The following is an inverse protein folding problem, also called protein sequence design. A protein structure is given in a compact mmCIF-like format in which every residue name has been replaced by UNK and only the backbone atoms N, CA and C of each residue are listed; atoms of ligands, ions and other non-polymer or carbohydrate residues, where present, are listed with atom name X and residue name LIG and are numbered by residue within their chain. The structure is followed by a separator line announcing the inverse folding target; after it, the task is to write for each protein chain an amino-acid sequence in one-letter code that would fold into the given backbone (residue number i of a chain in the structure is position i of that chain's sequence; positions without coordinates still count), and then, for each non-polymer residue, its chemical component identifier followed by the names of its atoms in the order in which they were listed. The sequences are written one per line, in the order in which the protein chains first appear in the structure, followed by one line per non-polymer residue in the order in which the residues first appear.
data_IF_800079983950
#
_entry.id   IF_800079983950
#
_cell.length_a   1.000
_cell.length_b   1.000
_cell.length_c   1.000
_cell.angle_alpha   90.00
_cell.angle_beta   90.00
_cell.angle_gamma   90.00
#
_symmetry.space_group_name_H-M   'P 1'
#
loop_
_entity.id
_entity.type
_entity.pdbx_description
1 polymer ?
#
# COMPACT_ATOMS: atom_id res chain seq x y z
N UNK A 1 16.53 -47.83 -92.10
CA UNK A 1 17.70 -49.20 -91.74
C UNK A 1 18.02 -49.54 -90.12
N UNK A 2 17.42 -50.64 -90.04
CA UNK A 2 16.73 -51.99 -90.21
C UNK A 2 16.26 -52.55 -88.99
N UNK A 3 15.01 -52.94 -88.96
CA UNK A 3 14.50 -54.15 -89.22
C UNK A 3 14.34 -55.12 -87.95
N UNK A 4 13.44 -56.79 -87.89
CA UNK A 4 12.33 -56.06 -87.57
C UNK A 4 11.56 -57.19 -85.43
N UNK A 5 10.41 -57.96 -86.06
CA UNK A 5 9.40 -57.67 -85.20
C UNK A 5 9.02 -58.58 -84.17
N UNK A 6 7.58 -58.51 -83.58
CA UNK A 6 6.43 -59.68 -83.29
C UNK A 6 5.77 -59.86 -81.99
N UNK A 7 4.21 -59.63 -82.03
CA UNK A 7 3.30 -59.23 -81.15
C UNK A 7 2.62 -61.31 -80.50
N UNK A 8 2.21 -61.45 -80.01
CA UNK A 8 1.30 -60.35 -79.03
C UNK A 8 1.08 -60.82 -77.47
N UNK A 9 -0.01 -60.12 -77.14
CA UNK A 9 -0.02 -59.95 -75.56
C UNK A 9 -1.83 -61.29 -75.22
N UNK A 10 -2.41 -62.14 -74.63
CA UNK A 10 -3.04 -61.18 -73.71
C UNK A 10 -3.48 -61.08 -71.78
N UNK A 11 -4.07 -60.27 -71.20
CA UNK A 11 -5.58 -60.46 -70.20
C UNK A 11 -4.80 -60.89 -69.01
N UNK A 12 -4.76 -60.09 -67.94
CA UNK A 12 -4.79 -59.82 -66.49
C UNK A 12 -5.79 -58.72 -66.06
N UNK A 13 -6.63 -58.36 -65.70
CA UNK A 13 -7.48 -57.55 -65.02
C UNK A 13 -6.77 -57.40 -63.67
N UNK A 14 -6.30 -56.01 -62.72
CA UNK A 14 -7.34 -55.01 -62.27
C UNK A 14 -7.07 -53.93 -62.16
N UNK A 15 -8.08 -52.97 -62.42
CA UNK A 15 -8.25 -51.68 -61.76
C UNK A 15 -8.01 -50.84 -60.39
N UNK A 16 -7.56 -49.79 -61.36
CA UNK A 16 -8.13 -48.33 -60.55
C UNK A 16 -7.92 -47.39 -61.10
N UNK A 17 -9.10 -46.27 -61.32
CA UNK A 17 -9.40 -45.24 -61.66
C UNK A 17 -8.98 -43.88 -61.81
N UNK A 18 -8.74 -43.72 -62.45
CA UNK A 18 -9.18 -42.03 -63.55
C UNK A 18 -9.49 -40.71 -61.94
N UNK A 19 -8.34 -39.41 -62.57
CA UNK A 19 -8.75 -38.47 -63.36
C UNK A 19 -9.67 -37.61 -63.29
N UNK A 20 -10.03 -36.32 -63.01
CA UNK A 20 -9.77 -35.46 -64.01
C UNK A 20 -10.09 -34.16 -63.82
N UNK A 21 -9.30 -33.10 -64.37
CA UNK A 21 -10.22 -31.85 -64.55
C UNK A 21 -10.27 -30.72 -63.99
N UNK A 22 -10.21 -29.44 -64.25
CA UNK A 22 -10.67 -28.36 -64.20
C UNK A 22 -11.88 -27.77 -64.43
N UNK A 23 -12.88 -26.76 -63.83
CA UNK A 23 -14.25 -26.01 -64.29
C UNK A 23 -14.49 -24.52 -63.85
N UNK A 24 -14.84 -23.88 -63.80
CA UNK A 24 -14.82 -22.49 -63.25
C UNK A 24 -15.98 -21.86 -63.23
N UNK A 25 -16.48 -21.23 -62.16
CA UNK A 25 -17.70 -20.28 -62.16
C UNK A 25 -18.08 -20.20 -60.11
N UNK A 26 -18.05 -19.40 -59.51
CA UNK A 26 -19.27 -18.34 -59.32
C UNK A 26 -18.81 -17.62 -58.14
N UNK A 27 -19.56 -16.88 -58.28
CA UNK A 27 -19.12 -15.63 -56.96
C UNK A 27 -20.00 -15.81 -55.96
N UNK A 28 -19.71 -15.46 -54.48
CA UNK A 28 -20.28 -15.83 -53.17
C UNK A 28 -19.64 -14.56 -52.59
N UNK A 29 -20.44 -13.56 -52.35
CA UNK A 29 -20.02 -12.40 -51.34
C UNK A 29 -20.39 -12.82 -50.05
N UNK A 30 -19.34 -13.84 -48.81
CA UNK A 30 -19.51 -13.48 -47.81
C UNK A 30 -19.27 -12.51 -47.15
N UNK A 31 -20.39 -11.99 -46.24
CA UNK A 31 -19.83 -10.90 -45.66
C UNK A 31 -18.66 -11.53 -44.25
N UNK A 32 -17.92 -10.78 -44.10
CA UNK A 32 -17.01 -11.57 -43.23
C UNK A 32 -17.54 -10.31 -42.08
N UNK A 33 -17.78 -10.72 -41.60
CA UNK A 33 -18.28 -10.52 -40.24
C UNK A 33 -17.15 -10.54 -39.23
N UNK A 34 -16.34 -8.96 -39.23
CA UNK A 34 -15.27 -9.04 -38.46
C UNK A 34 -15.47 -9.28 -36.85
N UNK A 35 -15.30 -10.40 -36.47
CA UNK A 35 -15.72 -10.22 -34.96
C UNK A 35 -14.21 -9.47 -34.38
N UNK A 36 -14.84 -8.36 -33.72
CA UNK A 36 -13.86 -7.57 -32.66
C UNK A 36 -13.34 -8.06 -31.72
N UNK A 37 -12.14 -7.76 -31.55
CA UNK A 37 -11.47 -8.65 -30.80
C UNK A 37 -12.19 -8.35 -29.95
N UNK A 38 -12.36 -9.66 -28.99
CA UNK A 38 -12.92 -9.52 -27.68
C UNK A 38 -12.00 -9.13 -26.63
N UNK A 39 -12.28 -7.74 -26.29
CA UNK A 39 -11.73 -6.81 -25.08
C UNK A 39 -11.75 -8.24 -23.76
N UNK A 40 -10.67 -8.86 -23.79
CA UNK A 40 -10.55 -9.67 -22.46
C UNK A 40 -10.72 -8.78 -21.45
N UNK A 41 -12.33 -8.78 -20.81
CA UNK A 41 -12.29 -8.44 -19.41
C UNK A 41 -11.95 -9.01 -18.94
N UNK A 42 -11.05 -8.76 -18.17
CA UNK A 42 -9.35 -8.52 -16.87
C UNK A 42 -10.35 -8.82 -15.87
N UNK A 43 -10.27 -10.24 -15.52
CA UNK A 43 -10.95 -11.05 -13.84
C UNK A 43 -10.27 -9.83 -13.01
N UNK A 44 -11.01 -8.65 -12.56
CA UNK A 44 -10.87 -7.63 -11.52
C UNK A 44 -10.26 -9.23 -10.67
N UNK A 45 -8.65 -9.08 -10.85
CA UNK A 45 -8.01 -9.90 -9.65
C UNK A 45 -8.58 -9.78 -8.23
N UNK A 46 -8.48 -10.98 -7.17
CA UNK A 46 -9.03 -10.59 -5.68
C UNK A 46 -7.92 -9.75 -5.46
N UNK A 47 -7.60 -8.59 -5.17
CA UNK A 47 -6.47 -7.80 -4.60
C UNK A 47 -6.33 -7.89 -3.49
N UNK A 48 -5.21 -8.82 -3.34
CA UNK A 48 -5.07 -9.01 -1.92
C UNK A 48 -4.67 -7.97 -1.04
N UNK A 49 -4.29 -7.87 0.69
CA UNK A 49 -3.88 -6.75 1.24
C UNK A 49 -2.69 -5.81 0.59
N UNK A 50 -1.98 -6.72 -0.31
CA UNK A 50 -0.44 -6.47 -0.85
C UNK A 50 -0.55 -5.19 -2.10
N UNK A 51 -1.63 -4.91 -2.54
CA UNK A 51 -2.15 -4.28 -3.48
C UNK A 51 -3.37 -3.85 -3.72
N UNK A 52 -4.23 -3.54 -2.21
CA UNK A 52 -5.64 -3.14 -2.43
C UNK A 52 -5.87 -1.76 -3.17
N UNK A 53 -4.41 -0.43 -2.95
CA UNK A 53 -5.22 0.69 -3.24
C UNK A 53 -5.14 1.03 -4.93
N UNK A 54 -4.87 -0.22 -5.47
CA UNK A 54 -4.40 -0.35 -7.48
C UNK A 54 -6.15 -0.57 -7.85
N UNK A 55 -6.93 -1.02 -6.67
CA UNK A 55 -8.52 -0.77 -7.24
C UNK A 55 -9.33 0.21 -7.28
N UNK A 56 -8.80 1.27 -6.46
CA UNK A 56 -9.39 2.87 -6.37
C UNK A 56 -8.71 3.31 -7.40
N UNK A 57 -10.04 4.64 -7.76
CA UNK A 57 -9.67 5.35 -8.90
C UNK A 57 -8.31 6.69 -8.44
N UNK A 58 -7.53 7.17 -9.47
CA UNK A 58 -6.82 8.08 -9.16
C UNK A 58 -6.73 9.17 -8.65
N UNK A 59 -7.88 9.99 -9.24
CA UNK A 59 -8.67 11.20 -8.28
C UNK A 59 -8.81 10.82 -6.85
N UNK A 60 -9.19 9.95 -6.61
CA UNK A 60 -8.98 9.61 -5.06
C UNK A 60 -8.52 10.46 -3.97
N UNK A 61 -8.93 11.70 -3.36
CA UNK A 61 -8.14 12.08 -2.05
C UNK A 61 -7.96 11.31 -1.34
N UNK A 62 -6.53 11.95 -1.18
CA UNK A 62 -5.81 11.00 0.27
C UNK A 62 -6.88 10.57 1.49
N UNK A 63 -7.51 11.89 1.89
CA UNK A 63 -7.92 12.24 3.26
C UNK A 63 -9.72 11.57 2.97
N UNK A 64 -10.11 11.05 1.60
CA UNK A 64 -10.81 9.76 1.68
C UNK A 64 -10.83 8.45 1.70
N UNK A 65 -9.44 8.12 2.48
CA UNK A 65 -9.15 6.52 2.07
C UNK A 65 -9.02 6.63 3.97
N UNK A 66 -9.05 4.84 4.18
CA UNK A 66 -9.05 4.09 5.18
C UNK A 66 -7.50 3.39 4.88
N UNK A 67 -6.54 3.89 5.60
CA UNK A 67 -5.13 3.66 5.87
C UNK A 67 -4.77 2.87 6.82
N UNK A 68 -4.89 1.59 7.04
CA UNK A 68 -4.24 0.94 8.07
C UNK A 68 -2.44 1.15 8.19
N UNK A 69 -2.20 1.63 9.41
CA UNK A 69 -1.05 1.98 9.94
C UNK A 69 -0.49 1.60 10.95
N UNK A 70 1.24 1.67 11.07
CA UNK A 70 1.40 1.19 12.06
C UNK A 70 2.32 2.50 13.39
N UNK A 71 2.08 2.15 14.35
CA UNK A 71 2.71 3.60 15.28
C UNK A 71 3.99 3.23 15.74
N UNK A 72 4.97 3.88 15.79
CA UNK A 72 6.40 3.75 16.12
C UNK A 72 6.96 2.08 14.91
N UNK A 73 6.74 2.43 13.67
CA UNK A 73 6.74 1.26 12.78
C UNK A 73 7.80 0.41 12.70
N UNK A 74 9.22 1.28 13.44
CA UNK A 74 10.40 0.45 13.34
C UNK A 74 10.82 -0.02 14.67
N UNK A 75 9.96 0.17 15.81
CA UNK A 75 10.07 -0.35 17.19
C UNK A 75 10.12 -1.29 17.34
N UNK A 76 10.95 -2.42 17.33
CA UNK A 76 11.39 -3.55 17.83
C UNK A 76 11.72 -4.04 18.66
N UNK A 77 12.69 -3.44 19.39
CA UNK A 77 13.81 -4.06 20.20
C UNK A 77 13.73 -2.61 21.21
N UNK A 78 14.39 -3.37 22.74
CA UNK A 78 14.35 -2.14 23.77
C UNK A 78 13.74 -3.19 24.75
N UNK A 79 13.09 -4.27 24.73
CA UNK A 79 12.13 -4.40 25.49
C UNK A 79 10.57 -3.85 26.01
N UNK A 80 9.73 -4.60 26.73
CA UNK A 80 8.37 -4.68 27.04
C UNK A 80 7.18 -3.39 26.47
N UNK A 81 8.22 -2.32 26.98
CA UNK A 81 7.78 -0.72 27.12
C UNK A 81 8.23 0.17 25.78
N UNK A 82 9.53 -0.16 25.25
CA UNK A 82 9.60 0.06 23.46
C UNK A 82 8.91 -0.46 22.73
N UNK A 83 8.70 -1.42 22.39
CA UNK A 83 8.66 -2.50 21.71
C UNK A 83 6.91 -2.05 21.33
N UNK A 84 6.47 -1.69 20.27
CA UNK A 84 5.57 -1.10 19.56
C UNK A 84 5.13 -2.63 18.04
N UNK A 85 6.39 -2.94 17.55
CA UNK A 85 5.69 -4.08 16.29
C UNK A 85 6.46 -5.25 16.63
N UNK A 86 6.55 -6.35 16.12
CA UNK A 86 7.16 -7.22 15.87
C UNK A 86 7.58 -7.69 14.61
N UNK A 87 6.86 -7.45 13.40
CA UNK A 87 7.10 -7.19 12.19
C UNK A 87 7.84 -6.30 11.51
N UNK A 88 9.07 -6.69 10.35
CA UNK A 88 9.81 -5.59 9.98
C UNK A 88 9.05 -4.73 9.16
N UNK A 89 9.72 -3.86 8.51
CA UNK A 89 8.88 -2.37 7.76
C UNK A 89 8.22 -3.39 6.41
N UNK A 90 9.10 -4.08 5.55
CA UNK A 90 8.27 -5.28 4.70
C UNK A 90 7.52 -6.13 4.88
N UNK A 91 7.72 -6.75 6.18
CA UNK A 91 6.31 -7.23 6.42
C UNK A 91 5.23 -6.32 6.63
N UNK A 92 5.32 -5.81 7.39
CA UNK A 92 4.17 -4.23 7.62
C UNK A 92 3.71 -4.19 6.63
N UNK A 93 4.86 -3.52 5.27
CA UNK A 93 3.60 -3.29 3.52
C UNK A 93 3.36 -4.40 3.10
N UNK A 94 3.85 -5.76 3.58
CA UNK A 94 3.07 -6.99 2.60
C UNK A 94 1.95 -7.12 3.60
N UNK A 95 1.74 -6.54 4.61
CA UNK A 95 0.16 -7.26 5.45
C UNK A 95 -0.77 -6.07 4.95
N UNK A 96 -0.74 -5.12 4.56
CA UNK A 96 -1.18 -3.80 3.83
C UNK A 96 -1.25 -2.93 4.48
N UNK A 97 -0.34 -3.02 5.23
CA UNK A 97 0.20 -1.26 5.85
C UNK A 97 0.27 -0.20 5.26
N UNK A 98 -0.22 1.22 5.04
CA UNK A 98 0.50 1.75 3.88
C UNK A 98 0.73 3.49 4.90
N UNK A 99 0.62 3.61 5.96
CA UNK A 99 1.17 4.47 6.87
C UNK A 99 2.39 3.84 8.06
N UNK A 100 3.42 4.51 7.43
CA UNK A 100 4.52 4.35 8.90
C UNK A 100 4.64 5.43 9.85
N UNK A 101 4.79 5.10 11.18
CA UNK A 101 5.35 6.06 11.95
C UNK A 101 6.96 6.33 11.71
N UNK A 102 7.81 6.36 11.63
CA UNK A 102 9.26 6.52 11.59
C UNK A 102 9.97 7.77 12.01
N UNK A 103 10.33 7.36 13.66
CA UNK A 103 10.79 8.25 14.41
C UNK A 103 12.61 8.32 14.43
N UNK A 104 12.85 9.81 14.36
CA UNK A 104 14.47 9.33 13.90
C UNK A 104 15.32 10.27 15.10
N UNK A 105 16.61 9.63 15.42
CA UNK A 105 17.70 10.18 15.86
C UNK A 105 18.80 10.88 15.11
N UNK A 106 19.04 11.87 14.88
CA UNK A 106 20.72 11.66 14.17
C UNK A 106 21.71 10.94 14.98
N UNK A 107 22.30 10.58 14.40
CA UNK A 107 23.76 9.79 15.04
C UNK A 107 24.37 9.85 13.78
N UNK A 108 26.18 10.56 14.16
CA UNK A 108 26.95 10.66 12.91
C UNK A 108 26.36 10.80 11.71
N UNK A 109 25.96 12.01 11.60
CA UNK A 109 25.35 12.54 10.22
C UNK A 109 24.50 11.30 9.95
N UNK A 110 23.74 10.70 10.31
CA UNK A 110 22.59 9.80 9.42
C UNK A 110 22.00 9.64 10.78
N UNK A 111 20.39 9.60 10.46
CA UNK A 111 19.02 9.16 10.96
C UNK A 111 19.09 7.56 11.41
N UNK A 112 19.18 7.12 12.79
CA UNK A 112 18.97 6.31 13.72
C UNK A 112 17.31 6.45 13.95
N UNK A 113 17.09 5.03 14.30
CA UNK A 113 15.47 4.73 14.48
C UNK A 113 15.40 4.29 16.05
N UNK A 114 14.67 5.26 16.85
CA UNK A 114 14.51 5.14 17.97
C UNK A 114 13.02 5.13 18.40
N UNK A 115 12.39 4.32 19.45
CA UNK A 115 11.27 4.98 20.58
C UNK A 115 11.68 5.60 21.86
N UNK A 116 11.66 6.53 21.68
CA UNK A 116 12.69 7.60 23.12
C UNK A 116 14.22 7.10 23.11
N UNK A 117 14.90 6.74 24.59
CA UNK A 117 16.11 6.45 24.11
C UNK A 117 16.46 5.29 23.33
N UNK A 118 15.48 3.91 23.10
CA UNK A 118 16.01 2.94 22.53
C UNK A 118 16.31 3.06 21.61
N UNK A 119 17.58 2.59 20.96
CA UNK A 119 17.90 2.46 19.47
C UNK A 119 16.81 1.04 19.04
N UNK A 120 16.51 1.13 17.68
CA UNK A 120 15.85 0.02 17.47
C UNK A 120 16.48 -1.09 16.34
N UNK A 121 17.60 -1.01 16.33
CA UNK A 121 18.47 -1.73 15.66
C UNK A 121 18.23 -1.75 14.30
N UNK A 122 18.47 -0.30 13.52
CA UNK A 122 17.94 -0.12 12.11
C UNK A 122 18.25 1.44 12.71
N UNK A 123 18.61 2.12 10.96
CA UNK A 123 18.80 3.01 10.51
C UNK A 123 17.51 3.35 9.25
N UNK A 124 17.95 4.70 8.77
CA UNK A 124 16.36 5.38 8.04
C UNK A 124 16.91 4.64 6.35
N UNK A 125 18.24 4.14 6.09
CA UNK A 125 18.12 4.00 4.83
C UNK A 125 17.12 2.45 5.00
N UNK A 126 17.33 1.84 5.95
CA UNK A 126 16.76 0.13 5.74
C UNK A 126 15.35 0.80 5.57
N UNK A 127 14.35 1.44 6.05
CA UNK A 127 13.03 1.85 5.98
C UNK A 127 13.02 2.39 4.57
N UNK A 128 13.80 3.33 3.84
CA UNK A 128 13.49 4.07 2.93
C UNK A 128 13.91 2.62 1.60
N UNK A 129 14.92 1.59 1.51
CA UNK A 129 15.02 0.24 0.82
C UNK A 129 13.95 -0.48 1.05
N UNK A 130 13.28 -1.05 2.18
CA UNK A 130 11.97 -1.35 2.30
C UNK A 130 10.72 -0.59 1.49
N UNK A 131 10.74 0.97 1.60
CA UNK A 131 9.90 0.92 0.72
C UNK A 131 9.83 1.22 -0.11
N UNK A 132 11.34 1.27 -1.27
CA UNK A 132 11.28 1.71 -3.16
C UNK A 132 11.13 0.11 -3.32
N UNK A 133 11.61 -1.03 -2.48
CA UNK A 133 11.30 -2.31 -3.27
C UNK A 133 10.10 -2.45 -3.50
N UNK A 134 8.88 -2.38 -2.13
CA UNK A 134 7.81 -2.77 -2.43
C UNK A 134 6.69 -1.46 -3.27
N UNK A 135 7.24 -0.87 -3.31
CA UNK A 135 6.64 0.27 -4.12
C UNK A 135 7.12 0.09 -5.70
N UNK A 136 8.41 -0.51 -5.85
CA UNK A 136 8.80 -0.91 -7.06
C UNK A 136 8.23 -2.41 -7.26
N UNK A 137 7.90 -2.87 -7.05
CA UNK A 137 7.00 -4.03 -6.49
C UNK A 137 5.23 -3.91 -7.21
N UNK A 138 4.79 -2.83 -6.71
CA UNK A 138 3.37 -2.72 -6.26
C UNK A 138 3.52 -1.34 -6.83
N UNK A 139 3.85 -0.53 -7.70
CA UNK A 139 3.74 0.84 -8.37
C UNK A 139 2.12 1.20 -8.36
N UNK A 140 0.95 0.64 -8.12
CA UNK A 140 -0.45 1.39 -7.97
C UNK A 140 -0.33 1.83 -6.09
N UNK A 141 0.28 1.01 -5.48
CA UNK A 141 0.24 1.65 -4.02
C UNK A 141 1.34 3.12 -3.75
N UNK A 142 0.83 3.34 -3.06
CA UNK A 142 1.75 4.51 -1.78
C UNK A 142 1.89 4.41 -0.50
N UNK A 143 3.47 4.84 -0.05
CA UNK A 143 3.17 4.96 1.55
C UNK A 143 3.15 6.33 1.68
N UNK A 144 2.43 6.25 3.13
CA UNK A 144 2.21 7.99 3.84
C UNK A 144 3.82 7.51 5.06
N UNK A 145 4.44 8.36 5.12
CA UNK A 145 5.70 8.29 6.30
C UNK A 145 5.38 9.55 6.86
N UNK A 146 5.17 9.56 8.12
CA UNK A 146 5.94 10.81 9.13
C UNK A 146 7.42 10.18 9.57
N UNK A 147 7.72 11.29 9.33
CA UNK A 147 9.24 11.36 9.64
C UNK A 147 9.27 12.59 11.01
N UNK A 148 9.87 11.91 12.14
CA UNK A 148 9.57 12.58 13.56
C UNK A 148 11.06 12.48 14.23
N UNK A 149 11.38 13.68 14.65
CA UNK A 149 12.79 13.92 16.08
C UNK A 149 11.99 13.48 16.79
N UNK A 150 13.44 12.01 17.22
CA UNK A 150 12.77 11.41 18.12
C UNK A 150 14.04 11.75 19.35
N UNK A 151 13.95 12.07 20.52
CA UNK A 151 14.61 12.21 21.63
C UNK A 151 15.89 12.63 21.56
N UNK A 152 15.85 13.99 21.16
CA UNK A 152 16.58 14.59 20.73
C UNK A 152 16.53 16.40 20.71
N UNK A 153 17.81 16.95 21.35
CA UNK A 153 16.97 18.38 21.17
C UNK A 153 18.05 19.07 20.11
N UNK A 154 18.47 18.48 19.08
CA UNK A 154 19.47 19.31 17.62
C UNK A 154 18.18 20.27 16.85
N UNK A 155 18.88 20.80 16.08
CA UNK A 155 17.57 21.95 15.45
C UNK A 155 17.21 21.83 14.26
N UNK A 156 15.81 22.09 13.95
CA UNK A 156 15.15 22.10 12.77
C UNK A 156 16.18 21.79 11.28
N UNK A 157 17.26 23.17 11.55
CA UNK A 157 17.87 22.83 10.73
C UNK A 157 19.14 21.51 10.34
N UNK A 158 19.18 21.56 11.60
CA UNK A 158 20.41 20.16 11.32
C UNK A 158 19.80 18.84 11.26
N UNK A 159 18.87 18.54 12.05
CA UNK A 159 17.82 17.73 11.03
C UNK A 159 17.53 17.84 9.08
N UNK A 160 17.20 19.12 9.23
CA UNK A 160 17.05 19.26 7.35
C UNK A 160 18.35 18.99 7.37
N UNK A 161 19.03 18.97 7.35
CA UNK A 161 20.56 18.93 6.76
C UNK A 161 20.48 17.02 6.18
N UNK A 162 20.94 16.64 7.72
CA UNK A 162 20.70 15.28 7.32
C UNK A 162 19.48 14.59 6.15
N UNK A 163 18.73 15.60 6.65
CA UNK A 163 17.47 15.02 5.32
C UNK A 163 17.79 15.26 3.98
N UNK A 164 18.11 16.35 3.95
CA UNK A 164 18.55 16.84 2.82
C UNK A 164 19.90 16.34 1.93
N UNK A 165 21.03 15.62 2.82
CA UNK A 165 21.68 14.64 2.55
C UNK A 165 20.88 13.06 2.19
N UNK A 166 20.38 12.92 2.46
CA UNK A 166 19.50 11.50 2.21
C UNK A 166 18.32 11.73 0.83
N UNK A 167 17.94 13.01 0.28
CA UNK A 167 17.77 13.12 -0.57
C UNK A 167 18.45 13.60 -1.98
N UNK A 168 19.67 14.38 -1.85
CA UNK A 168 20.55 14.97 -3.09
C UNK A 168 21.82 14.04 -2.87
N UNK A 169 22.84 13.76 -1.69
CA UNK A 169 24.20 13.17 -1.46
C UNK A 169 23.49 11.46 -1.44
N UNK A 170 22.90 11.07 -0.85
CA UNK A 170 22.12 9.68 -1.15
C UNK A 170 21.30 8.93 -2.25
N UNK A 171 20.77 10.19 -3.29
CA UNK A 171 20.13 9.89 -4.10
C UNK A 171 18.57 9.26 -4.01
N UNK A 172 17.92 9.66 -2.29
CA UNK A 172 16.95 9.42 -2.43
C UNK A 172 15.65 10.16 -2.66
N UNK A 173 15.75 11.48 -3.30
CA UNK A 173 14.78 12.18 -3.57
C UNK A 173 13.79 11.68 -4.43
N UNK A 174 14.13 11.39 -5.55
CA UNK A 174 13.30 10.38 -6.14
C UNK A 174 12.06 9.91 -5.83
N UNK A 175 12.16 8.80 -4.66
CA UNK A 175 11.20 8.25 -4.14
C UNK A 175 10.44 9.05 -3.17
N UNK A 176 10.67 10.23 -2.92
CA UNK A 176 9.57 11.33 -2.37
C UNK A 176 8.43 11.77 -3.03
N UNK A 177 7.41 12.10 -2.48
CA UNK A 177 6.28 13.08 -2.75
C UNK A 177 6.64 14.17 -1.54
N UNK A 178 6.90 15.42 -2.33
CA UNK A 178 7.63 16.15 -1.11
C UNK A 178 7.04 18.09 -1.27
N UNK A 179 5.51 18.28 -2.17
CA UNK A 179 4.98 18.97 -1.99
C UNK A 179 4.31 19.28 -0.61
N UNK A 180 3.88 20.68 -0.42
CA UNK A 180 3.27 20.58 0.78
C UNK A 180 1.83 20.51 1.49
N UNK A 181 1.02 20.28 0.19
CA UNK A 181 -0.23 19.74 -0.23
C UNK A 181 -0.75 18.29 -0.20
N UNK A 182 -1.63 17.72 0.42
CA UNK A 182 -1.95 16.20 0.01
C UNK A 182 -1.89 16.31 -1.83
N UNK A 183 -1.53 15.09 -2.26
CA UNK A 183 -1.72 15.02 -3.38
C UNK A 183 -3.45 14.17 -3.76
N UNK A 184 -3.86 13.60 -4.83
CA UNK A 184 -4.55 12.62 -4.85
C UNK A 184 -3.72 11.36 -5.18
N UNK A 185 -4.39 10.44 -5.05
CA UNK A 185 -4.02 8.73 -5.07
C UNK A 185 -2.72 8.34 -6.20
N UNK A 186 -3.44 8.90 -7.22
CA UNK A 186 -2.69 9.04 -8.54
C UNK A 186 -1.72 9.54 -8.86
N UNK A 187 -1.50 10.91 -8.35
CA UNK A 187 -0.49 11.58 -7.89
C UNK A 187 0.74 11.10 -6.44
N UNK A 188 0.22 10.34 -5.75
CA UNK A 188 0.84 9.69 -4.69
C UNK A 188 1.66 8.00 -5.26
N UNK A 189 0.89 7.70 -6.10
CA UNK A 189 1.24 6.26 -6.42
C UNK A 189 3.17 6.20 -7.14
N UNK A 190 3.55 4.89 -6.72
CA UNK A 190 4.84 4.68 -6.58
C UNK A 190 5.50 5.64 -5.76
N UNK A 191 5.53 6.57 -4.88
CA UNK A 191 5.90 7.59 -4.38
C UNK A 191 5.97 7.30 -2.47
N UNK A 192 6.87 7.53 -1.77
CA UNK A 192 6.16 7.97 -0.65
C UNK A 192 6.14 10.05 -0.18
N UNK A 193 4.67 9.40 0.30
CA UNK A 193 4.64 10.78 0.22
C UNK A 193 5.06 11.22 2.14
N UNK A 194 5.84 12.05 2.19
CA UNK A 194 6.34 12.64 3.49
C UNK A 194 5.41 13.21 4.41
N UNK A 195 5.09 13.10 5.48
CA UNK A 195 4.03 13.70 6.74
C UNK A 195 5.67 14.22 7.47
N UNK A 196 6.34 15.34 7.46
CA UNK A 196 6.65 16.21 8.29
C UNK A 196 6.66 16.89 9.78
N UNK A 197 6.66 15.78 10.43
CA UNK A 197 6.99 15.90 12.06
C UNK A 197 8.33 16.55 12.79
N UNK A 198 8.56 17.75 11.79
CA UNK A 198 9.99 18.54 12.45
C UNK A 198 9.63 19.44 11.65
N UNK A 199 10.09 20.56 11.99
CA UNK A 199 9.80 21.99 11.86
C UNK A 199 10.91 22.25 10.04
N UNK A 200 11.70 21.86 9.99
CA UNK A 200 12.53 21.92 9.38
C UNK A 200 12.68 21.06 7.67
N UNK A 201 11.61 19.97 8.27
CA UNK A 201 11.42 19.24 6.81
C UNK A 201 10.37 19.78 5.77
N UNK A 202 10.65 19.30 4.43
CA UNK A 202 9.65 19.59 3.48
C UNK A 202 8.58 18.33 3.78
N UNK A 203 7.22 18.37 2.44
CA UNK A 203 6.43 17.57 2.58
C UNK A 203 5.14 18.60 3.20
N UNK A 204 3.74 17.25 3.40
CA UNK A 204 2.78 17.87 4.31
C UNK A 204 3.14 18.39 5.52
N UNK A 205 2.77 19.14 6.18
CA UNK A 205 3.19 19.55 7.76
C UNK A 205 1.85 18.60 8.35
N UNK A 206 2.64 17.53 9.04
CA UNK A 206 1.99 16.55 10.02
C UNK A 206 1.15 17.32 11.33
N UNK A 207 0.12 17.56 11.37
CA UNK A 207 -0.43 18.06 12.66
C UNK A 207 -0.97 19.63 12.62
N UNK A 208 -1.04 19.85 11.06
CA UNK A 208 -1.62 21.01 10.96
C UNK A 208 -2.93 21.39 10.51
N UNK A 209 -3.80 21.84 11.71
CA UNK A 209 -4.88 21.90 11.91
C UNK A 209 -6.22 22.18 10.81
N UNK A 210 -5.41 22.86 9.80
CA UNK A 210 -6.13 22.81 8.83
C UNK A 210 -6.33 21.64 7.95
N UNK A 211 -5.61 21.04 7.88
CA UNK A 211 -5.66 19.55 7.22
C UNK A 211 -5.96 17.88 7.94
N UNK A 212 -5.46 18.21 9.28
CA UNK A 212 -5.36 17.22 9.66
C UNK A 212 -6.53 17.39 10.92
N UNK A 213 -6.81 15.70 11.56
CA UNK A 213 -7.93 16.02 12.52
C UNK A 213 -7.26 14.66 13.73
N UNK A 214 -6.62 14.59 14.16
CA UNK A 214 -5.73 13.71 15.42
C UNK A 214 -6.25 13.50 16.69
N UNK A 215 -6.51 11.99 16.58
CA UNK A 215 -6.92 11.71 18.23
C UNK A 215 -5.58 10.94 18.28
N UNK A 216 -5.00 11.07 19.55
CA UNK A 216 -3.37 10.92 20.23
C UNK A 216 -3.52 10.63 21.56
N UNK A 217 -4.73 10.33 22.35
CA UNK A 217 -4.74 10.48 23.79
C UNK A 217 -3.26 9.44 24.05
N UNK A 218 -2.49 9.43 24.21
CA UNK A 218 -1.42 8.10 23.91
C UNK A 218 -1.24 7.69 25.63
N UNK A 219 -1.57 8.61 26.52
CA UNK A 219 -1.76 8.56 27.82
C UNK A 219 -2.67 7.63 28.65
N UNK A 220 -3.84 7.89 28.04
CA UNK A 220 -5.30 7.52 28.56
C UNK A 220 -5.04 5.46 28.34
N UNK A 221 -5.53 5.03 29.73
CA UNK A 221 -5.79 3.49 29.49
C UNK A 221 -6.74 2.71 28.69
N UNK A 222 -6.45 1.37 27.99
CA UNK A 222 -7.46 1.30 27.14
C UNK A 222 -9.19 1.25 27.42
N UNK A 223 -9.32 1.11 28.80
CA UNK A 223 -10.56 1.31 28.57
C UNK A 223 -11.51 2.75 28.08
N UNK A 224 -10.25 3.55 28.79
CA UNK A 224 -10.61 5.52 28.26
C UNK A 224 -10.19 6.03 27.05
N UNK A 225 -9.22 5.12 26.50
CA UNK A 225 -8.92 5.53 24.97
C UNK A 225 -10.12 4.58 24.00
N UNK A 226 -10.19 3.71 24.43
CA UNK A 226 -11.44 3.06 23.20
C UNK A 226 -12.46 4.34 22.68
N UNK A 227 -13.09 4.91 23.68
CA UNK A 227 -14.25 5.83 23.62
C UNK A 227 -13.84 7.19 22.51
N UNK A 228 -12.81 6.80 22.72
CA UNK A 228 -11.99 7.95 21.68
C UNK A 228 -12.03 7.50 20.90
N UNK A 229 -11.17 6.62 20.56
CA UNK A 229 -11.01 5.90 19.10
C UNK A 229 -12.36 5.86 18.60
N UNK A 230 -13.17 5.44 19.23
CA UNK A 230 -14.68 5.55 18.24
C UNK A 230 -15.38 6.56 18.06
N UNK A 231 -15.32 7.59 18.80
CA UNK A 231 -15.56 8.63 18.62
C UNK A 231 -14.94 9.30 17.17
N UNK A 232 -13.83 9.66 16.81
CA UNK A 232 -12.85 9.52 16.20
C UNK A 232 -13.26 8.97 14.68
N UNK A 233 -13.22 7.80 14.67
CA UNK A 233 -14.06 6.93 13.17
C UNK A 233 -15.36 7.59 13.12
N UNK A 234 -16.40 7.98 14.15
CA UNK A 234 -17.45 8.04 13.97
C UNK A 234 -17.55 9.45 13.41
N UNK A 235 -16.91 10.65 14.08
CA UNK A 235 -16.23 11.49 13.14
C UNK A 235 -15.57 12.13 12.20
N UNK A 236 -15.04 10.74 11.44
CA UNK A 236 -14.50 10.92 10.25
C UNK A 236 -15.27 10.81 9.52
N UNK A 237 -16.44 9.65 9.55
CA UNK A 237 -17.64 9.17 8.53
C UNK A 237 -18.57 10.36 8.56
N UNK A 238 -19.08 11.49 9.63
CA UNK A 238 -20.28 12.10 9.59
C UNK A 238 -19.51 13.63 9.18
N UNK A 239 -18.12 13.79 8.88
CA UNK A 239 -17.84 15.17 9.24
C UNK A 239 -16.75 14.84 8.39
N UNK A 240 -16.52 14.74 7.03
CA UNK A 240 -15.27 14.47 6.11
C UNK A 240 -14.99 15.32 5.25
N UNK A 241 -13.40 15.87 5.07
CA UNK A 241 -13.08 17.06 4.62
C UNK A 241 -11.36 17.35 5.22
N UNK A 242 -11.07 16.59 6.43
CA UNK A 242 -9.80 16.76 7.36
C UNK A 242 -9.30 15.16 6.73
N UNK A 243 -7.93 15.02 6.83
CA UNK A 243 -7.14 13.79 6.76
C UNK A 243 -7.31 13.79 8.52
N UNK A 244 -8.25 12.75 8.78
CA UNK A 244 -8.10 12.23 9.94
C UNK A 244 -7.14 11.11 10.42
N UNK A 245 -6.67 11.05 11.12
CA UNK A 245 -5.94 10.61 12.31
C UNK A 245 -6.43 10.01 13.43
N UNK A 246 -6.27 8.68 13.59
CA UNK A 246 -6.23 7.78 14.77
C UNK A 246 -5.58 6.32 15.36
N UNK A 247 -5.10 6.83 16.50
CA UNK A 247 -4.05 6.32 17.09
C UNK A 247 -4.75 5.22 17.90
N UNK A 248 -4.66 4.07 17.31
CA UNK A 248 -5.06 3.04 18.84
C UNK A 248 -4.48 2.66 19.45
N UNK A 249 -2.73 2.72 19.46
CA UNK A 249 -1.71 2.77 20.43
C UNK A 249 -2.09 3.36 21.68
N UNK A 250 -1.52 3.33 22.82
CA UNK A 250 -1.31 3.95 24.06
C UNK A 250 -0.12 3.25 24.58
N UNK A 251 0.41 4.18 25.09
CA UNK A 251 1.68 4.02 26.48
C UNK A 251 1.19 4.18 28.02
N UNK A 252 0.17 3.97 27.95
CA UNK A 252 -0.39 4.36 29.74
C UNK A 252 -0.50 2.76 30.27
N UNK A 253 0.00 2.53 31.23
CA UNK A 253 0.21 1.92 32.68
C UNK A 253 0.71 0.47 32.12
N UNK A 254 0.86 0.31 30.68
CA UNK A 254 1.08 -1.68 30.17
C UNK A 254 1.56 -1.36 29.12
N UNK A 255 3.22 -2.27 28.87
CA UNK A 255 3.57 -2.52 27.78
C UNK A 255 2.75 -2.41 26.70
N UNK A 256 3.13 -1.40 25.15
CA UNK A 256 2.37 -1.35 24.12
C UNK A 256 1.60 -2.82 23.92
N UNK A 257 2.04 -3.81 23.73
CA UNK A 257 1.80 -5.22 23.21
C UNK A 257 0.44 -5.88 23.86
N UNK A 258 0.54 -5.21 25.41
CA UNK A 258 -0.52 -5.21 26.37
C UNK A 258 -1.93 -4.46 26.09
N UNK A 259 -1.66 -3.51 25.81
CA UNK A 259 -2.75 -2.32 25.33
C UNK A 259 -3.28 -2.61 23.87
N UNK A 260 -2.75 -3.08 22.73
CA UNK A 260 -3.15 -3.60 21.57
C UNK A 260 -4.03 -4.91 21.76
N UNK A 261 -3.41 -5.85 22.67
CA UNK A 261 -4.44 -7.16 22.83
C UNK A 261 -5.31 -6.62 23.66
N UNK A 262 -5.96 -5.43 24.45
CA UNK A 262 -7.11 -5.00 24.49
C UNK A 262 -8.28 -4.19 23.76
N UNK A 263 -6.65 -3.30 22.72
CA UNK A 263 -7.97 -1.95 22.12
C UNK A 263 -7.97 -2.84 20.29
N UNK A 264 -7.00 -3.77 19.83
CA UNK A 264 -7.08 -4.07 18.41
C UNK A 264 -8.64 -5.03 18.33
N UNK A 265 -8.55 -5.54 18.88
CA UNK A 265 -9.69 -6.54 18.98
C UNK A 265 -11.06 -6.05 19.40
N UNK A 266 -11.21 -4.50 20.03
CA UNK A 266 -12.75 -4.07 19.86
C UNK A 266 -12.30 -2.77 18.90
N UNK A 267 -11.31 -2.30 18.34
CA UNK A 267 -11.33 -1.66 16.82
C UNK A 267 -12.31 -2.88 15.94
N UNK A 268 -11.46 -4.21 16.04
CA UNK A 268 -12.10 -5.04 14.56
C UNK A 268 -13.08 -5.23 14.73
N UNK A 269 -13.64 -5.76 16.17
CA UNK A 269 -15.36 -5.57 16.48
C UNK A 269 -16.10 -4.68 16.07
N UNK A 270 -15.45 -3.65 16.42
CA UNK A 270 -16.42 -1.98 15.81
C UNK A 270 -16.27 -1.73 14.71
N UNK A 271 -15.12 -2.22 13.65
CA UNK A 271 -15.46 -1.94 12.03
C UNK A 271 -16.68 -3.13 11.41
N UNK A 272 -16.66 -4.02 12.19
CA UNK A 272 -17.35 -5.24 11.54
C UNK A 272 -18.68 -4.89 11.89
N UNK A 273 -19.71 -4.10 12.43
CA UNK A 273 -20.85 -3.32 12.87
C UNK A 273 -21.66 -3.64 11.45
N UNK A 274 -22.76 -3.98 11.96
CA UNK A 274 -23.87 -3.36 10.82
C UNK A 274 -23.82 -1.38 10.51
N UNK A 275 -23.58 -1.11 11.85
CA UNK A 275 -23.48 0.48 11.49
C UNK A 275 -22.16 0.99 10.94
N UNK A 276 -20.95 0.51 10.79
CA UNK A 276 -20.35 0.96 10.23
C UNK A 276 -20.34 0.30 8.76
N UNK A 277 -20.94 -0.21 8.69
CA UNK A 277 -21.13 -1.02 6.85
C UNK A 277 -21.77 -0.23 5.76
N UNK A 278 -20.25 0.66 5.32
CA UNK A 278 -20.85 1.39 4.24
C UNK A 278 -19.79 2.93 4.62
N UNK A 279 -19.06 2.71 5.72
CA UNK A 279 -18.44 4.42 6.50
C UNK A 279 -17.37 3.93 5.30
N UNK A 280 -16.50 5.38 5.06
CA UNK A 280 -15.82 5.22 4.07
C UNK A 280 -14.60 5.96 4.45
N UNK A 281 -13.44 6.43 4.06
CA UNK A 281 -12.63 7.62 4.46
C UNK A 281 -12.61 7.60 5.81
N UNK A 282 -12.15 6.67 6.98
CA UNK A 282 -12.02 6.81 8.24
C UNK A 282 -10.44 6.98 8.58
N UNK A 283 -9.57 7.85 7.44
CA UNK A 283 -8.52 8.59 7.56
C UNK A 283 -7.13 7.43 8.05
N UNK A 284 -6.59 7.93 8.54
CA UNK A 284 -4.89 6.81 9.07
C UNK A 284 -5.62 6.48 10.46
N UNK A 285 -5.21 4.99 10.55
CA UNK A 285 -5.65 4.14 11.29
C UNK A 285 -3.88 3.40 11.92
N UNK A 286 -2.93 4.31 12.66
CA UNK A 286 -1.82 3.60 13.61
C UNK A 286 -2.30 2.49 14.73
N UNK A 287 -1.46 1.40 14.39
CA UNK A 287 -1.86 0.33 15.40
C UNK A 287 -0.25 -0.39 16.06
N UNK A 288 -0.57 -0.30 17.20
CA UNK A 288 0.37 -1.49 17.80
C UNK A 288 0.11 -2.67 16.75
N UNK A 289 1.19 -3.92 16.80
CA UNK A 289 1.12 -5.05 16.50
C UNK A 289 -0.34 -5.42 15.75
N UNK A 290 -0.77 -5.16 14.57
CA UNK A 290 -1.65 -4.89 13.65
C UNK A 290 -1.62 -6.60 13.50
N UNK A 291 -0.42 -7.34 13.33
CA UNK A 291 -0.39 -8.44 12.53
C UNK A 291 -0.81 -9.37 13.83
N UNK A 292 -0.90 -9.16 14.80
CA UNK A 292 -1.52 -10.80 15.70
C UNK A 292 -3.54 -10.20 16.04
N UNK A 293 -3.80 -9.59 15.67
CA UNK A 293 -5.23 -9.25 15.21
C UNK A 293 -5.51 -9.68 14.17
N UNK A 294 -5.66 -11.04 13.57
CA UNK A 294 -6.27 -11.41 11.70
C UNK A 294 -7.49 -11.40 11.41
N UNK A 295 -7.72 -10.79 10.14
CA UNK A 295 -8.35 -9.66 9.80
C UNK A 295 -8.79 -8.11 9.72
N UNK A 296 -8.14 -7.75 10.94
CA UNK A 296 -8.21 -5.76 11.53
C UNK A 296 -7.55 -5.47 10.19
N UNK A 297 -6.59 -5.72 9.20
CA UNK A 297 -5.85 -4.70 8.09
C UNK A 297 -6.81 -4.62 6.93
N UNK A 298 -7.86 -5.92 6.84
CA UNK A 298 -8.63 -6.56 5.99
C UNK A 298 -9.58 -5.38 6.23
N UNK A 299 -9.83 -5.57 7.19
CA UNK A 299 -11.72 -5.17 7.84
C UNK A 299 -11.28 -3.24 7.89
N UNK A 300 -10.15 -2.28 7.65
CA UNK A 300 -9.72 -1.04 7.61
C UNK A 300 -9.81 -0.79 6.52
N UNK A 301 -9.00 -1.86 5.26
CA UNK A 301 -9.15 -2.25 4.23
C UNK A 301 -10.79 -1.81 3.20
N UNK A 302 -11.60 -2.48 4.07
CA UNK A 302 -13.14 -2.41 3.34
C UNK A 302 -13.05 -1.35 3.47
N UNK A 303 -13.19 -0.27 4.42
CA UNK A 303 -13.51 0.91 4.33
C UNK A 303 -13.24 2.20 3.43
N UNK A 304 -12.68 1.48 2.36
CA UNK A 304 -12.31 2.37 1.02
C UNK A 304 -13.42 2.51 0.26
N UNK A 305 -13.66 4.03 -0.19
CA UNK A 305 -14.65 3.61 -1.48
C UNK A 305 -14.67 2.17 -2.49
N UNK A 306 -15.22 1.90 -2.83
CA UNK A 306 -15.50 1.43 -4.06
C UNK A 306 -15.22 2.35 -5.39
N UNK A 307 -13.74 1.37 -6.40
CA UNK A 307 -13.48 1.86 -7.35
C UNK A 307 -14.57 1.23 -8.66
#
# INVERSE_FOLDING_TARGET
MSTPPIHPAPSGLLTTRRGFLAGALAVSATAVIGAAPAVAATRKAVRGTQDWMGGLPDATALQRLTIPGTHDSGARFGGPWAECQNTTIAQQLQSGVRFLDVRCRITSGSFAIHHGAAFQNMMFGDVLIACRDFLAARSTETVLMRVKQEYSSESDAAFRAVFDDYLDGRGWRSLFRLDSTLPSLGGARGKVVLLADNGGLPGVRYGDPAVFDIQDDYMAEPFAKYPKIEAQFRKAAQQPGKFFMNYVSTAALMPPRWNADRLNPQVHSFLERSETAGWTGLGIVPLDYPNQRGGLVESLIRHNPVG
#
